data_IF_469299078525
#
_entry.id   IF_469299078525
#
_cell.length_a   1.000
_cell.length_b   1.000
_cell.length_c   1.000
_cell.angle_alpha   90.00
_cell.angle_beta   90.00
_cell.angle_gamma   90.00
#
_symmetry.space_group_name_H-M   'P 1'
#
loop_
_entity.id
_entity.type
_entity.pdbx_description
1 polymer ?
#
# COMPACT_ATOMS: atom_id res chain seq x y z
N UNK A 1 -15.48 5.83 -24.69
CA UNK A 1 -16.07 5.02 -23.32
C UNK A 1 -15.68 5.71 -22.25
N UNK A 2 -16.46 6.24 -21.67
CA UNK A 2 -15.78 6.87 -20.28
C UNK A 2 -15.30 6.08 -19.55
N UNK A 3 -13.88 6.96 -19.08
CA UNK A 3 -12.92 6.05 -18.36
C UNK A 3 -13.51 5.65 -16.86
N UNK A 4 -14.46 6.09 -16.77
CA UNK A 4 -15.22 5.82 -15.35
C UNK A 4 -15.81 3.99 -15.47
N UNK A 5 -16.62 4.08 -16.63
CA UNK A 5 -17.07 2.61 -17.26
C UNK A 5 -15.96 1.94 -16.88
N UNK A 6 -14.64 2.08 -18.09
CA UNK A 6 -13.53 0.80 -17.75
C UNK A 6 -13.63 1.02 -16.40
N UNK A 7 -13.19 1.80 -15.12
CA UNK A 7 -13.18 1.82 -13.95
C UNK A 7 -13.76 0.57 -13.24
N UNK A 8 -15.41 1.00 -13.27
CA UNK A 8 -16.33 0.21 -13.10
C UNK A 8 -16.12 -1.68 -13.67
N UNK A 9 -16.06 -1.26 -14.98
CA UNK A 9 -15.85 -2.74 -15.48
C UNK A 9 -14.88 -3.39 -14.80
N UNK A 10 -13.52 -3.05 -14.61
CA UNK A 10 -12.19 -3.60 -14.09
C UNK A 10 -12.27 -4.03 -12.49
N UNK A 11 -13.43 -2.96 -11.86
CA UNK A 11 -13.57 -3.28 -10.46
C UNK A 11 -14.74 -4.82 -9.86
N UNK A 12 -15.41 -4.84 -11.12
CA UNK A 12 -16.56 -5.41 -11.44
C UNK A 12 -16.15 -6.81 -11.92
N UNK A 13 -15.34 -7.09 -12.69
CA UNK A 13 -14.28 -8.12 -13.54
C UNK A 13 -13.54 -8.70 -12.16
N UNK A 14 -13.23 -8.06 -11.79
CA UNK A 14 -11.76 -8.29 -10.02
C UNK A 14 -12.95 -9.48 -9.05
N UNK A 15 -14.22 -8.47 -9.35
CA UNK A 15 -14.54 -9.08 -8.14
C UNK A 15 -15.34 -10.41 -8.45
N UNK A 16 -15.38 -10.63 -9.77
CA UNK A 16 -16.48 -11.94 -9.99
C UNK A 16 -14.76 -12.77 -9.90
N UNK A 17 -13.55 -12.37 -10.03
CA UNK A 17 -12.60 -13.56 -9.85
C UNK A 17 -12.16 -13.70 -8.46
N UNK A 18 -12.83 -13.45 -7.53
CA UNK A 18 -12.85 -13.96 -5.99
C UNK A 18 -14.08 -15.04 -5.71
N UNK A 19 -14.76 -15.05 -7.16
CA UNK A 19 -15.31 -16.45 -6.38
C UNK A 19 -15.11 -17.86 -7.30
N UNK A 20 -13.90 -17.75 -8.05
CA UNK A 20 -13.25 -18.67 -8.66
C UNK A 20 -12.77 -19.41 -7.59
N UNK A 21 -12.62 -20.90 -7.98
CA UNK A 21 -12.32 -22.02 -7.22
C UNK A 21 -10.69 -21.84 -6.67
N UNK A 22 -9.86 -21.46 -7.79
CA UNK A 22 -8.49 -21.47 -7.97
C UNK A 22 -7.88 -20.06 -7.25
N UNK A 23 -7.07 -20.63 -5.93
CA UNK A 23 -6.66 -19.65 -5.06
C UNK A 23 -5.56 -18.72 -5.53
N UNK A 24 -4.97 -19.32 -6.94
CA UNK A 24 -3.43 -18.24 -7.72
C UNK A 24 -4.35 -17.32 -8.37
N UNK A 25 -5.81 -17.58 -9.11
CA UNK A 25 -6.34 -16.46 -10.08
C UNK A 25 -7.35 -15.63 -8.79
N UNK A 26 -7.81 -15.93 -7.90
CA UNK A 26 -8.16 -14.86 -6.77
C UNK A 26 -7.19 -13.84 -6.07
N UNK A 27 -5.72 -14.61 -5.54
CA UNK A 27 -5.33 -13.34 -5.59
C UNK A 27 -4.31 -12.93 -6.45
N UNK A 28 -4.05 -13.02 -7.67
CA UNK A 28 -4.41 -11.93 -8.99
C UNK A 28 -5.14 -11.12 -8.75
N UNK A 29 -6.41 -11.42 -8.89
CA UNK A 29 -7.56 -10.44 -8.68
C UNK A 29 -7.54 -9.44 -7.59
N UNK A 30 -7.18 -9.98 -6.53
CA UNK A 30 -6.62 -9.22 -4.66
C UNK A 30 -5.77 -8.44 -5.31
N UNK A 31 -4.65 -9.00 -5.71
CA UNK A 31 -3.13 -8.33 -6.02
C UNK A 31 -3.95 -6.57 -6.97
N UNK A 32 -4.48 -6.98 -8.05
CA UNK A 32 -5.00 -5.88 -9.40
C UNK A 32 -5.43 -4.84 -8.60
N UNK A 33 -6.72 -5.78 -7.78
CA UNK A 33 -7.13 -4.55 -7.30
C UNK A 33 -7.03 -3.31 -6.05
N UNK A 34 -6.56 -3.98 -5.58
CA UNK A 34 -5.92 -3.71 -4.26
C UNK A 34 -4.54 -2.80 -4.63
N UNK A 35 -3.71 -3.27 -5.44
CA UNK A 35 -2.16 -2.02 -6.05
C UNK A 35 -3.01 -0.71 -6.73
N UNK A 36 -3.71 -1.29 -7.63
CA UNK A 36 -4.52 -0.24 -8.07
C UNK A 36 -5.02 0.75 -7.41
N UNK A 37 -5.87 0.91 -6.49
CA UNK A 37 -6.63 1.26 -5.42
C UNK A 37 -5.27 2.23 -4.78
N UNK A 38 -4.42 0.90 -4.52
CA UNK A 38 -3.46 1.50 -3.20
C UNK A 38 -2.68 2.37 -3.75
N UNK A 39 -2.56 2.84 -5.29
CA UNK A 39 -1.77 3.83 -6.03
C UNK A 39 -2.63 5.02 -6.02
N UNK A 40 -4.13 4.89 -6.15
CA UNK A 40 -4.29 6.19 -6.45
C UNK A 40 -4.99 6.91 -4.78
N UNK A 41 -5.03 6.22 -3.49
CA UNK A 41 -5.77 6.56 -2.59
C UNK A 41 -4.60 6.26 -1.37
N UNK A 42 -3.68 5.43 -1.38
CA UNK A 42 -3.32 4.44 -0.56
C UNK A 42 -4.19 3.63 0.05
N UNK A 43 -3.12 2.80 1.33
CA UNK A 43 -4.25 1.79 1.51
C UNK A 43 -4.40 0.28 1.11
N UNK A 44 -3.02 0.09 0.20
CA UNK A 44 -3.27 -1.64 -0.68
C UNK A 44 -3.44 -2.65 0.07
N UNK A 45 -2.61 -2.26 1.21
CA UNK A 45 -2.53 -3.28 2.37
C UNK A 45 -3.49 -3.45 3.16
N UNK A 46 -4.23 -2.68 2.70
CA UNK A 46 -6.03 -2.85 3.93
C UNK A 46 -6.91 -3.20 2.89
N UNK A 47 -7.08 -3.92 1.93
CA UNK A 47 -7.66 -4.74 1.00
C UNK A 47 -6.91 -6.12 0.63
N UNK A 48 -5.80 -6.25 1.02
CA UNK A 48 -4.68 -7.63 0.84
C UNK A 48 -4.97 -8.24 1.65
N UNK A 49 -4.81 -7.75 3.13
CA UNK A 49 -4.74 -8.62 4.56
C UNK A 49 -5.92 -9.31 4.59
N UNK A 50 -7.20 -8.39 4.74
CA UNK A 50 -8.19 -9.09 4.90
C UNK A 50 -9.09 -9.75 3.86
N UNK A 51 -8.34 -9.61 2.88
CA UNK A 51 -8.87 -10.28 1.22
C UNK A 51 -8.30 -11.89 1.59
N UNK A 52 -6.95 -11.87 1.82
CA UNK A 52 -6.46 -13.03 1.61
C UNK A 52 -6.23 -13.77 3.58
N UNK A 53 -6.99 -13.45 4.51
CA UNK A 53 -7.55 -13.88 5.22
C UNK A 53 -8.78 -14.17 5.42
N UNK A 54 -9.61 -14.00 4.45
CA UNK A 54 -10.97 -14.60 3.94
C UNK A 54 -10.66 -15.79 3.58
N UNK A 55 -10.00 -15.82 2.05
CA UNK A 55 -9.30 -17.08 1.29
C UNK A 55 -8.52 -18.19 2.70
N UNK A 56 -8.57 -17.74 3.63
CA UNK A 56 -8.13 -18.99 4.58
C UNK A 56 -6.50 -19.34 4.91
N UNK A 57 -6.44 -17.61 4.65
CA UNK A 57 -4.19 -17.70 4.78
C UNK A 57 -3.75 -17.45 5.83
N UNK A 58 -3.21 -17.63 7.01
CA UNK A 58 -2.93 -17.14 7.85
C UNK A 58 -2.62 -15.52 7.88
N UNK A 59 -2.31 -14.65 8.85
CA UNK A 59 -1.68 -13.65 8.60
C UNK A 59 -0.39 -13.09 8.43
N UNK A 60 0.72 -14.08 8.84
CA UNK A 60 1.57 -13.87 9.12
C UNK A 60 2.30 -14.08 7.30
N UNK A 61 1.72 -15.04 7.14
CA UNK A 61 1.75 -15.59 5.49
C UNK A 61 1.71 -13.99 4.66
N UNK A 62 0.45 -13.61 4.57
CA UNK A 62 -0.80 -12.58 4.23
C UNK A 62 0.42 -11.78 3.81
N UNK A 63 0.45 -10.77 5.29
CA UNK A 63 1.48 -9.98 5.56
C UNK A 63 3.28 -10.35 4.31
N UNK A 64 4.09 -11.35 4.70
CA UNK A 64 4.84 -11.76 3.78
C UNK A 64 4.85 -11.62 2.16
N UNK A 65 3.48 -12.04 2.15
CA UNK A 65 3.16 -12.40 0.21
C UNK A 65 3.11 -10.64 0.06
N UNK A 66 2.08 -9.92 1.03
CA UNK A 66 1.94 -8.44 0.59
C UNK A 66 3.08 -7.44 0.56
N UNK A 67 3.80 -7.82 1.44
CA UNK A 67 5.46 -7.04 1.08
C UNK A 67 6.13 -7.42 0.10
N UNK A 68 6.26 -9.00 -0.37
CA UNK A 68 6.49 -9.17 -1.40
C UNK A 68 5.74 -8.69 -2.45
N UNK A 69 4.36 -8.94 -2.99
CA UNK A 69 4.27 -8.49 -3.95
C UNK A 69 3.95 -6.95 -4.20
N UNK A 70 3.87 -6.24 -3.10
CA UNK A 70 4.14 -4.79 -3.10
C UNK A 70 5.30 -4.09 -3.21
N UNK A 71 6.60 -4.97 -3.21
CA UNK A 71 8.04 -4.75 -3.35
C UNK A 71 8.22 -4.58 -4.58
N UNK A 72 7.31 -5.59 -5.51
CA UNK A 72 7.55 -5.88 -6.45
C UNK A 72 6.51 -4.59 -7.48
N UNK A 73 5.79 -4.72 -7.33
CA UNK A 73 4.89 -3.83 -7.75
C UNK A 73 5.28 -2.23 -7.47
N UNK A 74 5.80 -2.22 -6.94
CA UNK A 74 6.83 -0.47 -6.17
C UNK A 74 7.68 -0.43 -7.08
N UNK A 75 8.82 -1.47 -7.19
CA UNK A 75 9.92 -1.72 -8.21
C UNK A 75 9.20 -1.06 -9.74
N UNK A 76 8.54 -1.78 -10.20
CA UNK A 76 7.44 -1.41 -11.37
C UNK A 76 6.88 -0.42 -11.54
N UNK A 77 6.96 0.21 -10.63
CA UNK A 77 6.15 1.60 -10.95
C UNK A 77 7.21 2.77 -10.96
N UNK A 78 8.40 2.27 -10.37
CA UNK A 78 9.90 2.94 -10.21
C UNK A 78 10.09 2.90 -11.37
N UNK A 79 10.34 2.01 -12.11
CA UNK A 79 11.48 1.76 -13.88
C UNK A 79 10.31 2.70 -14.59
N UNK A 80 9.01 2.19 -14.44
CA UNK A 80 8.34 3.37 -14.85
C UNK A 80 8.19 5.12 -15.08
N UNK A 81 8.45 5.42 -13.82
CA UNK A 81 8.34 7.44 -13.10
C UNK A 81 9.93 7.00 -13.71
N UNK A 82 10.87 6.61 -13.93
CA UNK A 82 11.77 6.90 -14.09
C UNK A 82 12.44 6.98 -15.81
N UNK A 83 11.17 6.02 -16.54
CA UNK A 83 11.29 6.13 -18.13
C UNK A 83 10.71 7.36 -18.39
N UNK A 84 9.91 7.73 -17.47
CA UNK A 84 8.87 9.29 -17.68
C UNK A 84 9.72 10.23 -17.41
N UNK A 85 10.95 10.17 -17.11
CA UNK A 85 11.76 11.41 -16.49
C UNK A 85 11.14 11.98 -15.17
N UNK A 86 10.34 11.77 -14.35
CA UNK A 86 9.49 12.08 -13.35
C UNK A 86 10.24 11.59 -11.71
N UNK A 87 11.13 10.93 -11.69
CA UNK A 87 12.63 10.81 -10.58
C UNK A 87 13.64 10.92 -11.09
N UNK A 88 14.39 11.03 -10.34
CA UNK A 88 15.64 11.04 -10.82
C UNK A 88 16.55 9.78 -9.91
N UNK A 89 17.05 8.45 -10.25
CA UNK A 89 17.85 8.10 -9.31
C UNK A 89 18.96 8.39 -8.33
N UNK A 90 19.37 9.35 -8.51
CA UNK A 90 20.11 10.08 -7.43
C UNK A 90 19.82 10.60 -6.18
N UNK A 91 18.15 11.33 -6.27
CA UNK A 91 17.57 11.87 -5.81
C UNK A 91 16.61 10.70 -4.70
N UNK A 92 16.41 9.61 -4.97
CA UNK A 92 15.61 8.68 -4.43
C UNK A 92 16.22 7.56 -3.41
N UNK A 93 17.74 7.23 -3.70
CA UNK A 93 18.21 6.11 -3.39
C UNK A 93 18.90 6.49 -1.73
N UNK A 94 19.02 7.53 -1.67
CA UNK A 94 18.62 8.06 -0.12
C UNK A 94 17.71 7.76 0.78
N UNK A 95 16.55 7.88 0.25
CA UNK A 95 15.18 7.55 0.85
C UNK A 95 14.95 6.28 0.43
N UNK A 96 15.09 4.83 -0.24
CA UNK A 96 15.04 3.64 -0.64
C UNK A 96 16.02 3.01 0.80
N UNK A 97 17.42 3.53 1.17
CA UNK A 97 18.15 2.99 1.60
C UNK A 97 17.68 3.59 3.29
N UNK A 98 17.42 4.56 3.73
CA UNK A 98 16.70 4.52 4.61
C UNK A 98 15.17 3.67 5.07
N UNK A 99 14.05 4.06 4.19
CA UNK A 99 13.02 3.19 3.97
C UNK A 99 13.89 1.46 4.20
N UNK A 100 14.19 0.60 3.69
CA UNK A 100 15.11 -0.74 4.10
C UNK A 100 15.40 -1.22 5.18
N UNK A 101 16.10 -0.13 6.15
CA UNK A 101 16.41 -0.17 7.32
C UNK A 101 15.46 0.17 8.36
N UNK A 102 14.12 0.99 7.99
CA UNK A 102 13.26 0.97 8.39
C UNK A 102 12.31 -0.23 8.53
N UNK A 103 12.55 -0.86 7.46
CA UNK A 103 11.37 -1.94 6.52
C UNK A 103 11.88 -3.11 7.15
N UNK A 104 13.46 -3.70 8.01
CA UNK A 104 14.11 -4.24 8.72
C UNK A 104 13.87 -4.29 9.78
N UNK A 105 13.41 -3.37 10.40
CA UNK A 105 13.25 -3.11 12.11
C UNK A 105 12.12 -3.14 12.16
N UNK A 106 11.07 -2.88 11.73
CA UNK A 106 9.25 -3.10 11.70
C UNK A 106 9.30 -4.32 11.58
N UNK A 107 9.97 -5.22 10.63
CA UNK A 107 9.48 -6.91 10.15
C UNK A 107 10.16 -7.64 11.69
N UNK A 108 11.40 -7.32 11.64
CA UNK A 108 12.03 -7.78 13.02
C UNK A 108 10.57 -7.89 14.35
N UNK A 109 10.29 -6.68 14.69
CA UNK A 109 9.44 -6.72 15.91
C UNK A 109 8.32 -7.22 14.98
N UNK A 110 7.69 -6.99 14.32
CA UNK A 110 6.35 -7.72 13.67
C UNK A 110 6.43 -9.31 13.95
N UNK A 111 7.97 -9.78 13.37
CA UNK A 111 7.88 -11.39 13.43
C UNK A 111 7.57 -11.96 15.16
N UNK A 112 8.00 -10.93 15.75
CA UNK A 112 8.56 -11.15 17.36
C UNK A 112 7.17 -11.37 18.19
N UNK A 113 5.93 -11.09 17.70
CA UNK A 113 4.45 -10.85 18.11
C UNK A 113 3.67 -12.03 17.84
N UNK A 114 2.88 -12.49 18.86
CA UNK A 114 1.66 -13.65 18.73
C UNK A 114 1.23 -13.07 17.39
N UNK A 115 -0.01 -14.23 16.89
CA UNK A 115 -0.88 -13.90 15.85
C UNK A 115 -2.17 -12.78 16.18
N UNK A 116 -2.42 -13.29 17.70
CA UNK A 116 -3.07 -12.98 18.34
C UNK A 116 -2.91 -11.00 18.55
N UNK A 117 -2.11 -10.99 18.96
CA UNK A 117 -1.40 -9.23 19.07
C UNK A 117 -1.51 -8.61 17.91
N UNK A 118 -0.83 -9.60 16.62
CA UNK A 118 -0.55 -8.27 15.79
C UNK A 118 -2.61 -8.22 14.85
N UNK A 119 -3.38 -8.78 15.36
CA UNK A 119 -4.56 -8.87 14.69
C UNK A 119 -5.11 -7.69 16.16
N UNK A 120 -4.89 -7.66 16.88
CA UNK A 120 -5.41 -6.13 17.98
C UNK A 120 -4.50 -5.03 17.19
N UNK A 121 -3.48 -5.61 17.12
CA UNK A 121 -2.47 -4.10 17.06
C UNK A 121 -3.26 -3.37 15.41
N UNK A 122 -3.27 -4.97 14.27
CA UNK A 122 -3.74 -4.39 12.81
C UNK A 122 -5.55 -3.84 13.15
N UNK A 123 -6.25 -3.85 14.17
CA UNK A 123 -7.55 -3.40 14.35
C UNK A 123 -7.47 -2.11 14.93
N UNK A 124 -6.40 -1.74 15.71
CA UNK A 124 -6.23 -0.02 16.62
C UNK A 124 -5.40 0.38 15.45
N UNK A 125 -4.65 -0.25 14.59
CA UNK A 125 -3.93 0.70 13.77
C UNK A 125 -5.23 1.24 12.39
N UNK A 126 -6.12 0.26 11.95
CA UNK A 126 -6.59 0.49 11.17
C UNK A 126 -8.07 2.17 11.75
N UNK A 127 -8.42 1.79 13.04
CA UNK A 127 -8.82 2.92 13.43
C UNK A 127 -8.03 4.07 13.61
N UNK A 128 -6.69 3.99 13.73
CA UNK A 128 -5.95 5.31 13.75
C UNK A 128 -6.00 5.68 12.41
N UNK A 129 -5.83 4.58 11.31
CA UNK A 129 -5.59 5.33 9.95
C UNK A 129 -7.02 5.39 9.47
N UNK A 130 -8.09 5.26 10.22
CA UNK A 130 -9.50 5.92 10.00
C UNK A 130 -9.83 7.80 10.28
N UNK A 131 -9.24 7.57 11.79
CA UNK A 131 -8.89 9.09 12.35
C UNK A 131 -8.36 10.00 11.58
N UNK A 132 -7.62 9.69 11.21
CA UNK A 132 -6.54 10.19 10.51
C UNK A 132 -6.56 10.54 9.12
N UNK A 133 -7.16 10.09 8.47
CA UNK A 133 -7.86 9.96 7.36
C UNK A 133 -8.66 11.37 6.80
N UNK A 134 -9.65 10.84 8.13
CA UNK A 134 -10.72 11.68 8.22
C UNK A 134 -10.93 13.03 8.57
N UNK A 135 -9.96 13.28 9.69
CA UNK A 135 -9.36 14.66 10.53
C UNK A 135 -8.36 15.23 9.08
N UNK A 136 -7.57 14.96 8.59
CA UNK A 136 -6.57 15.48 7.97
C UNK A 136 -7.10 16.20 6.85
N UNK A 137 -6.48 17.69 6.89
CA UNK A 137 -7.44 18.52 6.24
C UNK A 137 -6.55 19.19 4.61
N UNK A 138 -5.47 18.39 4.49
CA UNK A 138 -4.12 18.30 3.87
C UNK A 138 -4.81 17.12 2.50
N UNK A 139 -6.01 16.61 2.79
CA UNK A 139 -6.77 15.78 1.43
C UNK A 139 -7.37 16.85 0.30
N UNK A 140 -7.74 18.35 1.11
CA UNK A 140 -8.70 19.90 0.23
C UNK A 140 -8.13 20.46 0.28
N UNK A 141 -6.65 20.62 0.88
CA UNK A 141 -5.75 22.00 0.51
C UNK A 141 -4.67 21.81 -0.22
N UNK A 142 -5.11 22.69 -1.19
CA UNK A 142 -3.84 22.84 -2.19
C UNK A 142 -2.77 23.66 -1.89
N UNK A 143 -1.57 23.81 -1.43
CA UNK A 143 -0.72 24.16 -0.75
C UNK A 143 -0.59 25.48 -1.78
N UNK A 144 -0.62 26.39 -0.97
CA UNK A 144 -0.49 28.04 -1.39
C UNK A 144 0.84 28.38 -1.47
N UNK A 145 1.93 27.42 -0.97
CA UNK A 145 3.36 28.11 -0.76
C UNK A 145 3.88 26.72 -1.17
N UNK A 146 4.79 27.19 -2.25
CA UNK A 146 5.92 26.21 -2.69
C UNK A 146 7.34 26.10 -2.04
N UNK A 147 7.27 26.60 -0.91
CA UNK A 147 8.52 26.63 0.41
C UNK A 147 8.21 24.96 0.93
N UNK A 148 9.45 24.28 0.07
CA UNK A 148 9.61 23.08 0.16
C UNK A 148 10.53 23.39 2.16
N UNK A 149 9.33 22.59 2.96
CA UNK A 149 10.72 22.47 3.96
C UNK A 149 11.36 21.70 4.03
N UNK A 150 12.67 21.42 4.59
CA UNK A 150 13.47 20.66 5.04
C UNK A 150 13.25 19.10 5.03
N UNK A 151 13.58 18.10 4.35
CA UNK A 151 13.40 17.07 4.47
C UNK A 151 13.58 16.28 6.12
N UNK A 152 12.68 16.27 6.86
CA UNK A 152 13.25 15.38 7.95
C UNK A 152 12.98 14.21 7.96
N UNK A 153 14.03 13.48 7.58
CA UNK A 153 14.39 11.86 7.54
C UNK A 153 13.34 11.08 8.55
N UNK A 154 13.28 11.62 10.24
CA UNK A 154 12.53 10.76 10.87
C UNK A 154 11.45 9.81 10.24
N UNK A 155 10.17 11.04 9.98
CA UNK A 155 9.12 10.88 9.49
C UNK A 155 8.76 9.90 8.49
N UNK A 156 9.22 9.86 7.12
CA UNK A 156 9.48 8.60 6.41
C UNK A 156 10.22 7.25 6.85
N UNK A 157 11.38 7.46 7.85
CA UNK A 157 12.21 6.63 8.40
C UNK A 157 10.65 5.65 9.17
N UNK A 158 9.75 6.10 10.41
CA UNK A 158 9.08 5.79 11.06
C UNK A 158 7.98 5.16 10.32
N UNK A 159 7.47 5.57 9.04
CA UNK A 159 6.60 5.21 8.19
C UNK A 159 7.25 4.16 7.82
N UNK A 160 8.32 4.01 6.80
CA UNK A 160 8.72 2.89 6.46
C UNK A 160 9.09 1.34 7.82
N UNK A 161 9.16 1.80 8.66
CA UNK A 161 9.21 0.49 9.93
C UNK A 161 8.01 0.47 10.35
N UNK A 162 6.66 1.26 10.10
CA UNK A 162 5.37 1.06 10.52
C UNK A 162 5.00 -0.25 9.23
N UNK A 163 5.20 0.45 7.91
CA UNK A 163 5.09 -0.39 6.54
C UNK A 163 5.47 -1.73 6.95
N UNK A 164 6.83 -1.78 7.08
CA UNK A 164 7.77 -3.02 7.37
C UNK A 164 6.86 -4.32 8.12
N UNK A 165 6.81 -3.95 9.45
CA UNK A 165 5.98 -4.46 10.52
C UNK A 165 4.50 -4.70 10.47
N UNK A 166 4.03 -3.81 9.81
CA UNK A 166 2.27 -4.29 9.28
C UNK A 166 1.74 -3.86 8.38
N UNK A 167 2.12 -2.48 7.38
CA UNK A 167 1.94 -2.12 5.95
C UNK A 167 0.39 -1.62 6.03
N UNK A 168 -0.74 -2.37 6.58
CA UNK A 168 -1.82 -1.45 6.46
C UNK A 168 -1.78 0.10 6.59
N UNK A 169 -2.63 0.92 5.23
CA UNK A 169 -2.56 2.39 5.83
C UNK A 169 -1.40 2.90 5.54
N UNK A 170 0.02 2.54 5.63
CA UNK A 170 1.11 3.01 6.09
C UNK A 170 1.28 3.55 4.40
N UNK A 171 0.72 3.39 3.46
CA UNK A 171 0.78 4.11 1.91
C UNK A 171 0.20 5.62 1.82
N UNK A 172 -0.94 5.46 2.88
CA UNK A 172 -1.65 6.75 3.11
C UNK A 172 -0.98 7.69 3.59
N UNK A 173 -0.46 6.99 5.46
CA UNK A 173 0.38 7.72 6.07
C UNK A 173 1.76 8.98 5.12
N UNK A 174 2.19 8.16 4.08
CA UNK A 174 3.72 8.16 3.29
C UNK A 174 2.69 9.30 2.22
N UNK A 175 1.50 9.75 1.58
CA UNK A 175 0.89 10.46 0.49
C UNK A 175 0.10 11.54 1.80
N UNK A 176 -0.30 11.00 2.56
CA UNK A 176 -0.41 12.59 3.64
C UNK A 176 1.07 13.39 4.31
N UNK A 177 1.66 12.63 4.51
CA UNK A 177 3.51 13.12 4.75
C UNK A 177 3.54 13.82 3.35
N UNK A 178 3.81 13.75 2.68
CA UNK A 178 4.60 14.38 1.17
C UNK A 178 3.96 15.43 0.60
N UNK A 179 1.90 15.40 1.35
CA UNK A 179 1.50 16.24 1.04
C UNK A 179 1.47 17.77 2.00
N UNK A 180 1.88 17.37 3.19
CA UNK A 180 2.27 17.99 4.71
C UNK A 180 3.32 19.05 3.99
N UNK A 181 4.16 18.27 3.13
CA UNK A 181 5.53 18.62 3.05
C UNK A 181 5.77 19.49 1.48
N UNK A 182 4.44 19.94 1.12
CA UNK A 182 3.77 20.78 -0.38
C UNK A 182 4.58 20.36 -1.23
N UNK A 183 4.17 18.97 -1.50
CA UNK A 183 4.46 17.88 -2.79
C UNK A 183 3.06 18.30 -3.32
N UNK A 184 2.94 18.14 -4.69
CA UNK A 184 1.83 17.85 -5.14
C UNK A 184 1.12 16.43 -5.19
N UNK A 185 -0.36 15.97 -5.29
CA UNK A 185 -0.85 14.80 -4.89
C UNK A 185 -0.01 13.65 -5.92
N UNK A 186 -0.06 13.88 -6.81
CA UNK A 186 0.81 13.26 -7.74
C UNK A 186 2.39 13.05 -7.81
N UNK A 187 3.10 14.19 -7.10
CA UNK A 187 4.47 13.41 -6.34
C UNK A 187 4.18 13.32 -5.73
N UNK A 188 3.05 13.17 -4.37
CA UNK A 188 3.14 12.44 -3.11
C UNK A 188 3.14 10.86 -3.42
N UNK A 189 2.67 10.48 -4.29
CA UNK A 189 2.08 8.93 -4.81
C UNK A 189 3.06 8.65 -5.32
N UNK A 190 3.73 9.18 -6.12
CA UNK A 190 5.22 8.92 -7.12
C UNK A 190 6.07 8.40 -5.77
N UNK A 191 6.49 9.26 -4.79
CA UNK A 191 7.51 9.04 -3.59
C UNK A 191 7.09 8.34 -2.62
N UNK A 192 5.78 7.93 -2.56
CA UNK A 192 5.24 7.20 -1.66
C UNK A 192 5.59 5.52 -2.69
N UNK A 193 5.62 5.29 -3.72
CA UNK A 193 6.14 4.22 -4.34
C UNK A 193 7.38 4.21 -3.70
N UNK A 194 8.59 4.81 -3.80
CA UNK A 194 9.52 5.17 -3.34
C UNK A 194 9.77 4.51 -1.98
N UNK A 195 9.69 4.73 -1.28
CA UNK A 195 9.41 4.63 0.27
C UNK A 195 8.85 2.87 0.48
N UNK A 196 7.75 2.65 -0.17
CA UNK A 196 7.05 1.02 -0.39
C UNK A 196 8.02 -0.08 -0.85
N UNK A 197 8.37 0.47 -1.95
CA UNK A 197 9.90 -0.50 -2.40
C UNK A 197 11.07 -0.49 -1.88
N UNK A 198 11.55 0.49 -0.96
CA UNK A 198 12.51 0.00 0.10
C UNK A 198 12.10 -0.48 1.63
N UNK A 199 10.78 0.01 2.32
CA UNK A 199 10.26 -0.95 2.84
C UNK A 199 9.82 -2.15 3.19
N UNK A 200 9.34 -2.45 2.10
CA UNK A 200 8.87 -4.01 1.45
C UNK A 200 10.22 -4.40 1.13
N UNK A 201 11.22 -4.36 0.42
CA UNK A 201 12.43 -4.41 0.43
C UNK A 201 13.19 -5.18 1.86
N UNK A 202 13.26 -4.50 2.71
CA UNK A 202 13.79 -4.96 4.08
C UNK A 202 12.67 -6.02 4.43
N UNK A 203 11.30 -5.51 4.83
CA UNK A 203 10.76 -6.46 5.36
C UNK A 203 11.16 -7.93 4.63
N UNK A 204 11.13 -8.12 3.36
CA UNK A 204 11.19 -9.08 2.30
C UNK A 204 12.09 -10.02 2.86
N UNK A 205 13.45 -9.70 3.11
CA UNK A 205 14.24 -9.96 4.10
C UNK A 205 14.47 -10.51 5.30
N UNK A 206 13.67 -10.05 6.16
CA UNK A 206 13.61 -10.54 7.41
C UNK A 206 12.42 -11.82 7.62
N UNK A 207 11.03 -11.39 6.25
CA UNK A 207 10.17 -12.55 6.42
C UNK A 207 10.71 -13.81 5.22
N UNK A 208 12.01 -13.53 4.50
CA UNK A 208 12.07 -14.99 3.74
C UNK A 208 12.70 -15.87 4.97
N UNK A 209 13.99 -15.17 5.68
CA UNK A 209 14.36 -15.98 6.64
C UNK A 209 13.15 -16.90 7.34
N UNK A 210 12.45 -16.18 7.95
CA UNK A 210 11.01 -16.57 8.77
C UNK A 210 10.09 -17.54 8.36
N UNK A 211 10.43 -18.14 7.05
CA UNK A 211 9.96 -18.95 6.36
C UNK A 211 8.46 -18.96 5.70
N UNK A 212 7.83 -17.51 6.27
CA UNK A 212 6.38 -17.14 6.60
C UNK A 212 6.01 -17.15 4.67
N UNK A 213 6.91 -16.66 3.54
CA UNK A 213 6.35 -16.63 1.94
C UNK A 213 6.20 -17.48 1.52
N UNK A 214 5.06 -17.64 1.13
CA UNK A 214 4.86 -19.00 0.55
C UNK A 214 4.33 -18.61 -1.47
N UNK A 215 5.82 -19.43 -1.69
CA UNK A 215 5.97 -18.40 -3.26
C UNK A 215 4.68 -18.33 -4.20
N UNK A 216 3.87 -19.36 -4.25
CA UNK A 216 2.92 -19.63 -5.04
C UNK A 216 1.51 -18.18 -4.43
N UNK A 217 1.54 -17.93 -3.21
CA UNK A 217 1.02 -16.83 -3.59
C UNK A 217 1.36 -15.48 -3.77
N UNK A 218 2.76 -15.42 -2.99
CA UNK A 218 3.84 -14.27 -3.74
C UNK A 218 3.66 -14.06 -5.07
N UNK A 219 4.38 -14.73 -5.48
CA UNK A 219 4.43 -15.21 -7.43
C UNK A 219 2.53 -14.44 -8.29
N UNK A 220 1.73 -15.14 -7.59
CA UNK A 220 0.31 -15.00 -7.83
C UNK A 220 -0.21 -13.42 -7.44
N UNK A 221 -0.12 -12.92 -6.29
CA UNK A 221 -0.64 -12.16 -5.85
C UNK A 221 0.65 -10.81 -6.56
N UNK A 222 2.05 -10.83 -6.78
CA UNK A 222 2.80 -9.75 -7.45
C UNK A 222 2.26 -9.55 -8.78
N UNK A 223 2.04 -10.54 -9.57
CA UNK A 223 1.39 -10.52 -11.51
C UNK A 223 0.29 -9.58 -10.96
N UNK A 224 -0.78 -9.84 -10.12
CA UNK A 224 -1.98 -9.17 -9.91
C UNK A 224 -1.66 -7.37 -9.62
N UNK A 225 -0.34 -7.08 -8.61
CA UNK A 225 0.02 -6.29 -8.09
C UNK A 225 1.15 -5.35 -9.29
N UNK A 226 1.74 -5.69 -9.72
CA UNK A 226 2.23 -4.77 -11.09
C UNK A 226 1.00 -4.33 -12.09
N UNK A 227 -0.08 -5.13 -12.47
CA UNK A 227 -1.06 -4.94 -13.58
C UNK A 227 -1.76 -3.70 -12.46
N UNK A 228 -2.24 -3.93 -11.64
CA UNK A 228 -2.80 -2.88 -10.96
C UNK A 228 -2.31 -1.40 -10.44
N UNK A 229 -0.95 -1.66 -9.98
CA UNK A 229 -0.20 -0.19 -9.79
C UNK A 229 -0.19 0.36 -11.29
N UNK A 230 0.28 -0.22 -12.48
CA UNK A 230 0.92 0.26 -13.34
C UNK A 230 -0.58 0.95 -14.05
N UNK A 231 -1.54 0.23 -13.91
CA UNK A 231 -2.86 1.28 -14.30
C UNK A 231 -3.33 1.93 -13.09
N UNK A 232 -2.73 1.92 -12.29
CA UNK A 232 -3.08 3.02 -11.33
C UNK A 232 -2.34 4.37 -11.47
N UNK A 233 -1.05 4.24 -11.98
CA UNK A 233 -0.17 5.49 -12.60
C UNK A 233 -0.73 5.88 -13.81
N UNK A 234 -1.25 5.18 -14.33
CA UNK A 234 -1.23 5.93 -15.75
C UNK A 234 -2.85 6.55 -15.47
N UNK A 235 -3.52 6.15 -14.62
CA UNK A 235 -4.68 7.02 -14.26
C UNK A 235 -4.60 7.62 -13.76
N UNK A 236 -3.85 7.98 -12.56
CA UNK A 236 -3.25 8.95 -11.58
C UNK A 236 -3.56 10.56 -12.01
N UNK A 237 -2.95 11.02 -13.03
CA UNK A 237 -3.26 12.42 -13.62
C UNK A 237 -4.38 12.49 -13.68
N UNK A 238 -5.72 11.73 -14.09
CA UNK A 238 -7.27 11.69 -14.16
C UNK A 238 -7.49 12.16 -13.11
N UNK A 239 -7.31 11.75 -11.67
CA UNK A 239 -8.18 11.51 -10.59
C UNK A 239 -7.92 12.22 -9.61
N UNK A 240 -9.13 13.51 -9.33
CA UNK A 240 -8.95 14.47 -8.45
C UNK A 240 -8.69 13.96 -7.08
N UNK A 241 -8.39 14.91 -6.08
CA UNK A 241 -8.29 14.31 -4.95
C UNK A 241 -9.04 14.46 -3.82
N UNK A 242 -10.10 14.74 -4.14
CA UNK A 242 -11.21 14.21 -3.43
C UNK A 242 -12.24 13.00 -4.06
N UNK A 243 -11.83 13.12 -5.17
CA UNK A 243 -12.66 10.88 -4.95
C UNK A 243 -11.61 9.81 -4.69
N UNK A 244 -9.95 10.36 -4.74
CA UNK A 244 -8.96 9.47 -3.91
C UNK A 244 -9.28 9.35 -2.32
N UNK A 245 -9.29 10.72 -1.68
CA UNK A 245 -10.20 10.67 -0.27
C UNK A 245 -10.81 9.75 -0.20
N UNK A 246 -12.57 10.06 -0.93
CA UNK A 246 -13.68 8.98 -0.85
C UNK A 246 -13.55 7.82 -1.16
N UNK A 247 -12.64 6.92 -2.03
CA UNK A 247 -11.88 6.00 -2.31
C UNK A 247 -11.59 5.34 -0.79
N UNK A 248 -10.33 5.91 -0.28
CA UNK A 248 -9.58 5.49 0.58
C UNK A 248 -10.43 5.62 2.25
N UNK A 249 -11.71 6.45 2.05
CA UNK A 249 -12.62 6.45 3.23
C UNK A 249 -13.53 5.13 3.56
N UNK A 250 -13.78 4.65 1.94
CA UNK A 250 -14.99 3.77 1.76
C UNK A 250 -14.23 2.61 2.07
N UNK A 251 -12.50 1.90 1.68
CA UNK A 251 -12.49 0.77 1.75
C UNK A 251 -12.33 0.98 3.47
N UNK A 252 -11.44 1.80 4.02
CA UNK A 252 -11.22 1.70 5.46
C UNK A 252 -12.39 1.51 6.34
N UNK A 253 -13.59 2.20 5.94
CA UNK A 253 -15.02 1.86 6.52
C UNK A 253 -15.23 0.16 6.70
N UNK A 254 -15.12 -0.12 5.06
CA UNK A 254 -15.72 -1.54 4.42
C UNK A 254 -14.80 -2.81 5.54
N UNK A 255 -13.42 -2.24 5.74
CA UNK A 255 -12.13 -3.10 6.07
C UNK A 255 -12.59 -3.09 7.67
N UNK A 256 -12.87 -1.93 8.59
CA UNK A 256 -13.64 -1.98 9.94
C UNK A 256 -14.57 -2.87 10.26
N UNK A 257 -15.81 -2.39 9.10
CA UNK A 257 -16.50 -3.30 9.54
C UNK A 257 -16.86 -5.42 9.51
N UNK A 258 -15.67 -5.41 8.28
CA UNK A 258 -15.08 -6.91 7.94
C UNK A 258 -14.82 -7.28 9.70
N UNK A 259 -13.20 -6.51 9.67
CA UNK A 259 -12.37 -7.13 11.32
C UNK A 259 -13.71 -7.27 12.56
N UNK A 260 -14.54 -6.12 12.18
CA UNK A 260 -15.13 -6.36 13.63
C UNK A 260 -15.93 -7.76 13.76
N UNK A 261 -16.45 -7.90 12.52
CA UNK A 261 -17.69 -9.36 12.35
C UNK A 261 -16.45 -10.44 12.75
N UNK A 262 -14.89 -10.30 12.20
CA UNK A 262 -14.23 -11.13 12.24
C UNK A 262 -13.80 -11.84 14.21
N UNK A 263 -14.08 -10.83 14.67
CA UNK A 263 -13.67 -10.35 16.23
C UNK A 263 -14.95 -11.04 16.90
N UNK A 264 -15.67 -10.70 16.74
CA UNK A 264 -17.31 -11.25 17.56
C UNK A 264 -17.64 -12.84 16.77
#
# INVERSE_FOLDING_TARGET
>A
MNKMIMLLLFVLLSLVGLFYTNISLTLICIGMVAAFIGTLAGGGGLITLPAMMLVGIPIQTSIATNKFSTGISSLSSIFYLLYQKELHLTSIIKYIALAIVGGICGSLLAVSLSEQTMNYMACVLLLLALVVTLKNKAWTEVPDSLEHQAPHFWQPFFIAMYDGGFGPGSSTFSILHYLRTHHTYIKAVQLTRVLLFGSCTGAFIVFYHTGFIQWHYAIAMAVGSIIGSQLGLIVLPYIPLKIAKTLLTLIIILLLVQVTLKII
#
